data_IF_015568591683
#
_entry.id   IF_015568591683
#
_cell.length_a   1.000
_cell.length_b   1.000
_cell.length_c   1.000
_cell.angle_alpha   90.00
_cell.angle_beta   90.00
_cell.angle_gamma   90.00
#
_symmetry.space_group_name_H-M   'P 1'
#
loop_
_entity.id
_entity.type
_entity.pdbx_description
1 polymer ?
#
# COMPACT_ATOMS: atom_id res chain seq x y z
N UNK A 1 -3.94 -18.22 13.39
CA UNK A 1 -5.24 -16.63 13.44
C UNK A 1 -4.91 -16.53 15.23
N UNK A 2 -4.76 -15.35 15.33
CA UNK A 2 -4.40 -15.57 16.82
C UNK A 2 -5.52 -15.39 18.02
N UNK A 3 -6.74 -15.55 17.43
CA UNK A 3 -7.88 -15.81 18.24
C UNK A 3 -8.39 -17.55 18.41
N UNK A 4 -7.57 -18.25 18.74
CA UNK A 4 -7.45 -19.64 18.47
C UNK A 4 -6.26 -20.35 19.23
N UNK A 5 -5.14 -18.98 19.63
CA UNK A 5 -3.94 -19.35 20.11
C UNK A 5 -3.88 -18.95 21.66
N UNK A 6 -3.99 -19.65 22.77
CA UNK A 6 -3.64 -19.35 23.87
C UNK A 6 -2.11 -19.52 24.45
N UNK A 7 -1.96 -18.76 25.16
CA UNK A 7 -0.51 -18.52 25.86
C UNK A 7 -0.35 -20.10 27.51
N UNK A 8 0.40 -20.62 27.70
CA UNK A 8 0.57 -21.24 28.87
C UNK A 8 1.94 -20.67 29.55
N UNK A 9 1.44 -20.13 30.35
CA UNK A 9 2.71 -19.61 31.59
C UNK A 9 3.75 -20.44 32.22
N UNK A 10 4.63 -20.07 32.21
CA UNK A 10 5.77 -20.77 32.97
C UNK A 10 6.47 -19.90 34.21
N UNK A 11 6.45 -20.17 35.76
CA UNK A 11 7.53 -19.43 36.51
C UNK A 11 8.27 -19.14 36.12
N UNK A 12 9.24 -20.19 35.15
CA UNK A 12 11.08 -20.20 34.97
C UNK A 12 11.61 -19.56 34.05
N UNK A 13 10.15 -20.32 32.79
CA UNK A 13 10.97 -20.08 31.31
C UNK A 13 9.72 -18.76 30.80
N UNK A 14 8.84 -17.88 31.54
CA UNK A 14 7.92 -17.18 30.92
C UNK A 14 6.77 -17.77 30.08
N UNK A 15 7.01 -18.09 29.43
CA UNK A 15 6.47 -18.97 28.50
C UNK A 15 6.68 -20.62 28.22
N UNK A 16 5.67 -21.62 29.01
CA UNK A 16 5.90 -23.07 28.34
C UNK A 16 5.42 -23.23 26.65
N UNK A 17 4.81 -22.91 26.70
CA UNK A 17 4.32 -22.99 25.35
C UNK A 17 2.83 -22.62 24.77
N UNK A 18 2.21 -22.72 23.67
CA UNK A 18 0.51 -22.52 23.10
C UNK A 18 -0.17 -23.48 23.00
N UNK A 19 -1.44 -23.65 22.94
CA UNK A 19 -2.20 -24.15 22.63
C UNK A 19 -3.18 -23.51 21.60
N UNK A 20 -3.20 -24.36 20.87
CA UNK A 20 -3.92 -24.16 19.16
C UNK A 20 -5.28 -24.78 19.24
N UNK A 21 -6.41 -24.28 19.11
CA UNK A 21 -8.10 -24.66 19.30
C UNK A 21 -8.54 -24.88 17.61
N UNK A 22 -8.68 -25.87 17.30
CA UNK A 22 -9.30 -25.84 16.00
C UNK A 22 -10.79 -26.87 16.24
N UNK A 23 -12.27 -26.46 15.79
CA UNK A 23 -12.66 -27.52 16.06
C UNK A 23 -13.11 -28.51 17.69
N UNK A 24 -12.84 -27.35 18.16
CA UNK A 24 -12.93 -28.43 19.45
C UNK A 24 -11.74 -29.44 19.96
N UNK A 25 -10.71 -29.57 19.31
CA UNK A 25 -9.43 -30.09 19.60
C UNK A 25 -8.51 -29.27 19.88
N UNK A 26 -7.55 -29.14 21.00
CA UNK A 26 -6.62 -28.78 21.44
C UNK A 26 -5.08 -29.27 21.18
N UNK A 27 -4.35 -28.65 20.03
CA UNK A 27 -3.28 -29.08 20.13
C UNK A 27 -2.50 -28.06 20.83
N UNK A 28 -1.53 -28.70 21.60
CA UNK A 28 -0.48 -28.52 22.53
C UNK A 28 0.51 -27.93 21.51
N UNK A 29 1.52 -27.42 21.60
CA UNK A 29 2.35 -26.60 20.64
C UNK A 29 3.54 -26.00 21.85
N UNK A 30 4.77 -26.40 21.74
CA UNK A 30 6.25 -26.17 22.28
C UNK A 30 6.16 -24.56 22.08
N UNK A 31 6.95 -24.09 22.60
CA UNK A 31 7.58 -22.69 22.67
C UNK A 31 8.49 -22.52 21.50
N UNK A 32 9.13 -23.53 21.40
CA UNK A 32 10.33 -23.61 20.30
C UNK A 32 9.29 -23.77 19.15
N UNK A 33 8.08 -23.81 18.82
CA UNK A 33 7.03 -23.98 17.88
C UNK A 33 6.38 -22.89 16.63
N UNK A 34 6.74 -21.81 17.90
CA UNK A 34 5.68 -20.32 17.68
C UNK A 34 6.93 -19.47 17.90
N UNK A 35 6.80 -18.62 17.02
CA UNK A 35 7.26 -17.42 16.91
C UNK A 35 6.20 -16.53 17.26
N UNK A 36 6.23 -15.29 18.53
CA UNK A 36 5.07 -14.70 18.77
C UNK A 36 5.39 -13.36 18.60
N UNK A 37 4.95 -12.63 17.31
CA UNK A 37 4.92 -11.31 17.46
C UNK A 37 3.95 -10.63 18.13
N UNK A 38 4.40 -10.30 19.64
CA UNK A 38 3.44 -9.13 20.31
C UNK A 38 3.97 -7.78 20.07
N UNK A 39 2.84 -6.83 20.28
CA UNK A 39 3.34 -5.48 20.88
C UNK A 39 3.73 -5.25 22.10
N UNK A 40 4.02 -3.81 22.51
CA UNK A 40 3.92 -3.65 23.78
C UNK A 40 2.70 -3.56 24.20
N UNK A 41 2.71 -4.00 25.82
CA UNK A 41 1.31 -3.85 26.07
C UNK A 41 1.35 -3.45 27.78
N UNK A 42 0.97 -2.38 28.73
CA UNK A 42 1.29 -1.98 29.91
C UNK A 42 1.09 -2.79 30.64
N UNK A 43 -0.01 -2.98 30.35
CA UNK A 43 -0.65 -4.20 31.76
C UNK A 43 -0.65 -5.87 31.44
N UNK A 44 -0.74 -6.07 30.77
CA UNK A 44 -0.41 -7.63 30.29
C UNK A 44 1.33 -8.35 29.66
N UNK A 45 1.51 -8.87 30.16
CA UNK A 45 2.76 -9.54 29.94
C UNK A 45 3.14 -10.38 28.42
N UNK A 46 2.01 -11.45 28.47
CA UNK A 46 1.66 -12.02 27.97
C UNK A 46 1.09 -11.69 26.18
N UNK A 47 0.38 -10.98 26.09
CA UNK A 47 -0.38 -10.41 24.72
C UNK A 47 0.17 -9.23 24.73
N UNK A 48 0.34 -8.65 23.69
CA UNK A 48 0.35 -7.57 23.15
C UNK A 48 -0.82 -6.99 22.50
N UNK A 49 -0.64 -5.27 23.24
CA UNK A 49 -1.90 -4.32 22.88
C UNK A 49 -2.05 -4.33 21.38
N UNK A 50 -3.53 -4.48 20.97
CA UNK A 50 -4.51 -4.29 19.50
C UNK A 50 -4.39 -2.97 19.38
N UNK A 51 -3.76 -2.00 18.18
CA UNK A 51 -3.99 -0.64 18.12
C UNK A 51 -5.57 -0.42 17.69
N UNK A 52 -6.45 -1.60 17.52
CA UNK A 52 -7.56 -1.83 17.41
C UNK A 52 -8.59 -1.46 19.20
N UNK A 53 -7.93 -1.92 20.31
CA UNK A 53 -8.79 -1.89 21.23
C UNK A 53 -7.77 -0.88 21.59
N UNK A 54 -7.09 0.20 21.36
CA UNK A 54 -6.91 1.22 22.03
C UNK A 54 -7.46 1.96 21.08
N UNK A 55 -7.80 1.56 19.92
CA UNK A 55 -9.17 3.07 19.49
C UNK A 55 -10.80 2.32 19.81
N UNK A 56 -10.96 1.33 20.54
CA UNK A 56 -11.92 0.78 20.85
C UNK A 56 -13.54 1.86 21.10
N UNK A 57 -12.81 2.77 22.09
CA UNK A 57 -13.61 4.11 22.99
C UNK A 57 -14.41 5.17 21.08
N UNK A 58 -13.53 5.26 20.72
CA UNK A 58 -13.39 6.23 19.44
C UNK A 58 -14.47 5.08 18.53
N UNK A 59 -14.46 3.92 18.15
CA UNK A 59 -15.30 3.33 17.14
C UNK A 59 -16.52 2.52 17.77
N UNK A 60 -16.53 2.57 18.94
CA UNK A 60 -17.79 2.38 20.10
C UNK A 60 -18.69 3.57 19.76
N UNK A 61 -17.83 4.92 19.81
CA UNK A 61 -18.81 5.91 19.91
C UNK A 61 -19.74 6.41 18.24
N UNK A 62 -18.51 6.23 17.63
CA UNK A 62 -18.82 6.12 15.80
C UNK A 62 -20.09 5.28 15.75
N UNK A 63 -19.86 4.17 15.95
CA UNK A 63 -21.26 3.50 16.04
C UNK A 63 -22.37 3.36 16.56
N UNK A 64 -22.10 4.36 17.74
CA UNK A 64 -23.61 4.63 18.54
C UNK A 64 -24.43 5.56 17.76
N UNK A 65 -23.21 6.72 17.57
CA UNK A 65 -23.39 7.49 16.92
C UNK A 65 -24.43 7.56 15.31
N UNK A 66 -23.67 6.32 14.48
CA UNK A 66 -24.09 6.06 13.31
C UNK A 66 -25.56 5.22 13.62
N UNK A 67 -25.97 4.71 14.85
CA UNK A 67 -26.52 4.40 14.52
C UNK A 67 -27.91 4.96 15.07
N UNK A 68 -27.74 5.79 16.26
CA UNK A 68 -28.46 6.75 16.64
C UNK A 68 -28.93 7.73 15.54
N UNK A 69 -28.08 8.41 14.18
CA UNK A 69 -28.61 8.74 13.42
C UNK A 69 -29.51 8.15 12.43
N UNK A 70 -28.93 6.56 11.93
CA UNK A 70 -30.05 5.81 11.37
C UNK A 70 -31.25 5.76 12.02
N UNK A 71 -31.64 5.73 13.52
CA UNK A 71 -32.92 5.58 13.80
C UNK A 71 -33.69 6.71 14.35
N UNK A 72 -32.88 7.96 13.92
CA UNK A 72 -33.60 9.05 14.45
C UNK A 72 -33.98 9.33 13.01
N UNK A 73 -32.93 9.60 11.79
CA UNK A 73 -33.62 10.17 10.56
C UNK A 73 -34.00 9.07 9.74
N UNK A 74 -33.62 7.73 9.76
CA UNK A 74 -34.19 6.61 9.01
C UNK A 74 -35.75 6.17 8.86
N UNK A 75 -35.59 5.03 8.43
CA UNK A 75 -37.40 4.86 8.35
C UNK A 75 -38.18 4.48 9.46
N UNK A 76 -37.60 4.26 10.34
CA UNK A 76 -38.22 4.29 12.27
C UNK A 76 -38.35 5.16 13.08
N UNK A 77 -37.93 6.12 12.33
CA UNK A 77 -38.70 8.32 12.86
C UNK A 77 -38.53 7.88 14.03
N UNK A 78 -37.06 7.62 15.16
CA UNK A 78 -37.34 7.12 16.43
C UNK A 78 -37.15 8.49 17.37
N UNK A 79 -37.60 9.81 16.89
CA UNK A 79 -37.93 10.95 17.17
C UNK A 79 -39.13 11.51 16.66
N UNK A 80 -40.24 11.75 17.90
CA UNK A 80 -41.69 11.85 17.65
C UNK A 80 -41.47 13.09 16.77
N UNK A 81 -41.88 13.39 15.89
CA UNK A 81 -42.65 14.47 14.83
C UNK A 81 -42.85 15.58 15.86
N UNK A 82 -43.49 15.38 16.52
CA UNK A 82 -44.00 16.61 17.95
C UNK A 82 -44.88 16.19 18.51
N UNK A 83 -45.37 16.65 19.44
CA UNK A 83 -46.60 16.06 20.45
C UNK A 83 -48.13 16.55 20.03
N UNK A 84 -48.53 15.60 19.99
CA UNK A 84 -50.34 16.70 20.20
C UNK A 84 -50.97 16.40 21.56
N UNK A 85 -50.93 17.78 21.87
CA UNK A 85 -51.83 17.98 23.20
C UNK A 85 -53.11 18.32 22.97
N UNK A 86 -53.56 17.63 23.47
CA UNK A 86 -55.51 17.83 23.83
C UNK A 86 -55.80 18.32 25.07
N UNK A 87 -56.30 19.57 25.51
CA UNK A 87 -56.82 19.95 26.25
C UNK A 87 -57.90 20.18 27.22
N UNK A 88 -58.78 18.97 26.30
CA UNK A 88 -60.20 18.32 26.62
C UNK A 88 -60.25 17.32 27.12
N UNK A 89 -61.06 16.96 28.26
CA UNK A 89 -61.61 15.47 28.55
C UNK A 89 -62.42 14.95 27.14
N UNK A 90 -61.43 13.93 26.58
CA UNK A 90 -62.06 13.28 25.66
C UNK A 90 -62.37 11.89 26.02
N UNK A 91 -63.08 11.18 25.62
CA UNK A 91 -63.53 10.05 26.10
C UNK A 91 -61.99 8.91 25.72
N UNK A 92 -61.99 7.66 26.24
CA UNK A 92 -61.08 6.80 25.71
C UNK A 92 -61.18 6.52 24.28
N UNK A 93 -62.49 5.76 24.48
CA UNK A 93 -62.84 5.21 22.72
C UNK A 93 -62.70 6.55 21.28
N UNK A 94 -63.02 7.82 21.85
CA UNK A 94 -62.38 8.71 20.78
C UNK A 94 -60.63 9.36 20.59
N UNK A 95 -60.36 8.88 21.46
CA UNK A 95 -59.10 9.09 21.80
C UNK A 95 -58.37 8.26 20.89
N UNK A 96 -58.50 6.81 21.23
CA UNK A 96 -58.29 5.82 20.52
C UNK A 96 -58.60 5.33 18.78
N UNK A 97 -59.83 6.41 18.42
CA UNK A 97 -59.99 6.88 17.03
C UNK A 97 -58.80 7.56 16.59
N UNK A 98 -58.91 8.77 17.29
CA UNK A 98 -57.84 10.15 16.74
C UNK A 98 -56.70 9.56 16.60
N UNK A 99 -56.12 8.62 17.63
CA UNK A 99 -54.75 8.01 17.67
C UNK A 99 -54.69 7.21 16.13
N UNK A 100 -55.71 5.90 15.66
CA UNK A 100 -55.51 5.58 14.75
C UNK A 100 -55.83 6.23 13.55
N UNK A 101 -57.10 7.30 13.25
CA UNK A 101 -56.56 7.92 11.96
C UNK A 101 -55.44 8.83 11.90
N UNK A 102 -55.07 9.52 12.92
CA UNK A 102 -53.39 9.71 12.86
C UNK A 102 -52.62 8.89 12.10
N UNK A 103 -52.09 7.93 13.07
CA UNK A 103 -51.04 7.16 12.39
C UNK A 103 -51.36 6.41 11.10
N UNK A 104 -52.38 6.22 10.37
CA UNK A 104 -53.01 5.88 9.49
C UNK A 104 -52.63 6.75 8.25
N UNK A 105 -52.77 8.27 8.64
CA UNK A 105 -52.47 9.63 7.88
C UNK A 105 -51.38 9.61 8.10
N UNK A 106 -50.39 9.86 9.00
CA UNK A 106 -49.30 10.17 9.42
C UNK A 106 -48.06 9.31 9.62
N UNK A 107 -48.75 8.16 9.93
CA UNK A 107 -47.35 7.22 10.05
C UNK A 107 -46.53 6.99 9.36
N UNK A 108 -45.80 7.35 7.86
CA UNK A 108 -45.14 7.04 7.41
C UNK A 108 -43.76 7.73 7.30
N UNK A 109 -42.77 7.22 6.27
CA UNK A 109 -41.66 7.68 6.36
C UNK A 109 -41.64 9.39 5.66
N UNK A 110 -42.87 10.03 5.12
CA UNK A 110 -42.81 11.00 4.81
C UNK A 110 -43.56 11.82 6.04
N UNK A 111 -42.14 13.02 6.25
CA UNK A 111 -42.75 13.89 6.69
C UNK A 111 -44.07 14.75 6.42
N UNK A 112 -45.43 14.16 6.94
CA UNK A 112 -46.94 15.74 6.33
C UNK A 112 -47.04 16.35 7.64
N UNK A 113 -46.92 17.49 6.62
CA UNK A 113 -47.82 18.78 8.17
C UNK A 113 -48.95 18.45 8.77
N UNK A 114 -49.02 18.15 9.99
CA UNK A 114 -50.80 17.66 10.67
C UNK A 114 -51.19 18.91 10.29
N UNK A 115 -52.81 19.19 9.98
CA UNK A 115 -54.06 20.07 10.16
C UNK A 115 -55.05 19.11 11.17
N UNK A 116 -54.67 20.42 12.34
CA UNK A 116 -55.88 19.70 13.37
C UNK A 116 -56.81 21.19 13.00
N UNK A 117 -58.01 20.36 13.31
CA UNK A 117 -59.54 21.76 13.28
C UNK A 117 -60.10 21.41 14.72
N UNK A 118 -60.04 22.45 15.24
CA UNK A 118 -60.78 22.16 16.83
C UNK A 118 -59.42 23.42 17.37
N UNK A 119 -60.02 24.22 18.11
CA UNK A 119 -59.10 25.21 18.76
C UNK A 119 -58.52 25.16 20.19
N UNK A 120 -58.44 23.06 20.35
CA UNK A 120 -58.14 22.95 21.73
C UNK A 120 -57.34 21.89 21.49
N UNK A 121 -56.58 21.74 20.22
CA UNK A 121 -55.77 20.84 19.69
C UNK A 121 -54.30 21.55 19.63
N UNK A 122 -53.03 21.74 20.53
CA UNK A 122 -51.56 22.24 19.82
C UNK A 122 -50.85 21.55 19.88
N UNK A 123 -50.13 21.40 18.38
CA UNK A 123 -48.96 21.16 17.74
C UNK A 123 -47.58 22.03 18.88
N UNK A 124 -46.98 20.48 19.09
CA UNK A 124 -45.53 21.02 19.56
C UNK A 124 -44.53 20.57 18.86
N UNK A 125 -43.85 21.08 17.85
CA UNK A 125 -42.57 20.18 17.57
C UNK A 125 -41.55 20.47 17.98
N UNK A 126 -40.76 19.42 18.11
CA UNK A 126 -39.70 18.90 18.69
C UNK A 126 -38.42 18.75 17.88
N UNK A 127 -37.68 20.34 17.86
CA UNK A 127 -36.97 20.64 16.91
C UNK A 127 -35.63 19.52 17.22
N UNK A 128 -34.89 19.03 16.39
CA UNK A 128 -33.80 18.90 15.87
C UNK A 128 -32.82 19.90 15.39
N UNK A 129 -32.99 20.99 15.81
CA UNK A 129 -32.26 22.06 15.41
C UNK A 129 -30.44 22.54 15.38
N UNK A 130 -29.74 21.31 15.58
CA UNK A 130 -28.01 21.56 16.06
C UNK A 130 -27.68 20.14 15.38
N UNK A 131 -28.42 18.92 15.34
CA UNK A 131 -27.54 17.57 15.36
C UNK A 131 -26.96 17.07 14.27
N UNK A 132 -26.86 17.53 12.88
CA UNK A 132 -26.13 17.79 11.46
C UNK A 132 -25.23 18.16 11.88
N UNK A 133 -24.53 19.08 11.72
CA UNK A 133 -23.34 19.23 11.94
C UNK A 133 -23.09 19.33 13.34
N UNK A 134 -22.91 19.16 14.00
CA UNK A 134 -22.03 18.04 15.09
C UNK A 134 -21.53 16.97 14.92
N UNK A 135 -22.93 16.08 14.38
CA UNK A 135 -22.79 14.98 13.90
C UNK A 135 -21.71 14.89 12.84
N UNK A 136 -21.75 15.32 11.98
CA UNK A 136 -20.22 15.54 11.05
C UNK A 136 -19.01 15.55 11.19
N UNK A 137 -19.25 16.36 12.32
CA UNK A 137 -18.07 17.06 12.88
C UNK A 137 -17.08 15.71 13.92
N UNK A 138 -18.10 15.16 14.51
CA UNK A 138 -17.83 14.69 15.60
C UNK A 138 -17.43 13.05 15.08
N UNK A 139 -18.08 12.72 13.42
CA UNK A 139 -17.40 11.70 12.64
C UNK A 139 -15.85 11.97 12.59
N UNK A 140 -15.71 13.05 11.88
CA UNK A 140 -14.36 13.72 11.40
C UNK A 140 -13.35 13.47 12.39
N UNK A 141 -13.64 13.78 13.55
CA UNK A 141 -13.26 13.61 14.64
C UNK A 141 -12.40 12.57 15.28
N UNK A 142 -13.81 11.23 15.30
CA UNK A 142 -13.26 10.11 15.66
C UNK A 142 -12.59 9.36 14.33
N UNK A 143 -12.78 9.59 13.19
CA UNK A 143 -11.64 9.55 12.33
C UNK A 143 -10.43 9.60 12.31
N UNK A 144 -10.30 10.95 12.32
CA UNK A 144 -8.73 10.85 12.78
C UNK A 144 -8.27 10.99 14.29
N UNK A 145 -8.63 10.15 15.41
CA UNK A 145 -8.51 9.63 16.39
C UNK A 145 -7.77 8.41 15.90
N UNK A 146 -8.72 7.40 15.16
CA UNK A 146 -8.43 6.17 14.84
C UNK A 146 -7.39 6.13 13.68
N UNK A 147 -6.99 7.11 12.95
CA UNK A 147 -6.00 6.95 11.96
C UNK A 147 -4.75 7.44 12.82
N UNK A 148 -4.60 8.59 13.60
CA UNK A 148 -3.69 8.56 14.55
C UNK A 148 -3.28 7.45 15.37
N UNK A 149 -4.08 6.39 16.23
CA UNK A 149 -3.85 5.32 16.69
C UNK A 149 -3.15 4.40 16.07
N UNK A 150 -3.51 4.33 14.54
CA UNK A 150 -2.61 3.26 13.40
C UNK A 150 -1.55 3.70 13.17
N UNK A 151 -0.81 5.02 13.60
CA UNK A 151 0.06 6.23 13.09
C UNK A 151 -0.34 6.66 11.58
N UNK A 152 -1.33 6.90 10.72
CA UNK A 152 -2.00 7.40 9.73
C UNK A 152 -2.20 8.71 9.58
N UNK A 153 -0.88 9.75 9.21
CA UNK A 153 -1.47 11.23 9.03
C UNK A 153 -2.94 11.31 8.16
N UNK A 154 -3.65 12.27 8.20
CA UNK A 154 -4.50 12.74 8.13
C UNK A 154 -4.58 13.51 6.88
N UNK A 155 -3.18 13.99 6.42
CA UNK A 155 -3.04 14.83 5.53
C UNK A 155 -3.15 13.48 4.17
N UNK A 156 -2.87 12.21 4.27
CA UNK A 156 -3.03 11.17 3.27
C UNK A 156 -4.09 10.96 2.90
N UNK A 157 -5.58 11.61 3.78
CA UNK A 157 -6.72 10.88 3.32
C UNK A 157 -7.51 12.14 3.42
N UNK A 158 -6.94 13.40 3.62
CA UNK A 158 -7.99 14.14 3.17
C UNK A 158 -8.15 14.95 1.89
N UNK A 159 -8.95 14.98 2.12
CA UNK A 159 -9.66 15.79 0.69
C UNK A 159 -9.23 16.81 -0.24
N UNK A 160 -8.65 17.92 1.29
CA UNK A 160 -8.21 18.97 0.90
C UNK A 160 -6.71 18.92 0.64
N UNK A 161 -6.16 17.88 0.56
CA UNK A 161 -4.68 17.49 0.61
C UNK A 161 -3.97 18.27 -0.73
N UNK A 162 -3.03 19.56 -0.63
CA UNK A 162 -2.67 19.85 -1.85
C UNK A 162 -1.35 18.78 -2.29
N UNK A 163 -0.88 18.80 -3.78
CA UNK A 163 0.58 17.10 -3.49
C UNK A 163 1.54 17.71 -2.87
N UNK A 164 1.77 19.04 -2.68
CA UNK A 164 2.91 18.98 -1.82
C UNK A 164 3.15 18.30 -0.08
N UNK A 165 1.29 18.88 0.27
CA UNK A 165 1.37 18.14 1.62
C UNK A 165 0.98 16.81 1.47
N UNK A 166 0.94 15.90 0.15
CA UNK A 166 0.05 14.59 -0.03
C UNK A 166 1.65 14.07 0.42
N UNK A 167 2.74 14.40 -0.64
CA UNK A 167 4.28 13.55 -0.65
C UNK A 167 4.67 13.95 0.78
N UNK A 168 4.66 15.05 1.62
CA UNK A 168 5.34 15.06 2.72
C UNK A 168 4.36 14.60 3.94
N UNK A 169 3.16 13.87 4.27
CA UNK A 169 2.21 13.21 4.92
C UNK A 169 2.84 11.48 4.35
N UNK A 170 2.79 10.96 3.14
CA UNK A 170 3.43 9.98 2.71
C UNK A 170 4.72 9.35 3.48
N UNK A 171 5.59 10.26 3.31
CA UNK A 171 7.07 10.44 3.67
C UNK A 171 6.96 10.16 5.01
N UNK A 172 6.02 11.37 5.77
CA UNK A 172 6.07 10.90 7.36
C UNK A 172 5.46 9.97 7.65
N UNK A 173 4.79 9.54 7.32
CA UNK A 173 3.59 7.74 7.41
C UNK A 173 4.90 6.57 7.05
N UNK A 174 5.79 6.75 6.09
CA UNK A 174 6.61 5.63 5.87
C UNK A 174 7.61 5.89 7.12
N UNK A 175 8.52 7.09 7.39
CA UNK A 175 9.59 7.08 8.19
C UNK A 175 9.19 6.54 9.80
N UNK A 176 7.91 7.14 10.17
CA UNK A 176 7.57 7.55 11.59
C UNK A 176 6.54 6.11 12.04
N UNK A 177 6.08 5.37 10.88
CA UNK A 177 4.79 5.01 11.44
C UNK A 177 5.52 3.32 9.59
N UNK A 178 5.57 2.76 9.03
CA UNK A 178 6.10 1.85 8.23
C UNK A 178 7.28 1.50 8.90
N UNK A 179 8.22 2.00 8.63
CA UNK A 179 9.43 1.98 8.78
C UNK A 179 10.19 0.50 10.51
N UNK A 180 9.72 1.64 11.36
CA UNK A 180 9.78 1.14 12.74
C UNK A 180 9.22 -0.22 13.08
N UNK A 181 8.55 -0.34 12.17
CA UNK A 181 7.09 -2.08 12.05
C UNK A 181 7.74 -3.04 11.44
N UNK A 182 8.12 -2.67 10.45
CA UNK A 182 9.53 -3.49 9.25
C UNK A 182 10.53 -4.22 10.31
N UNK A 183 11.01 -3.03 10.67
CA UNK A 183 12.15 -3.38 11.33
C UNK A 183 12.11 -3.93 12.46
N UNK A 184 10.94 -3.73 13.42
CA UNK A 184 11.06 -4.91 14.25
C UNK A 184 10.34 -6.21 14.02
N UNK A 185 9.72 -6.20 13.03
CA UNK A 185 9.38 -7.26 12.52
C UNK A 185 10.78 -8.06 12.07
N UNK A 186 11.32 -7.62 11.57
CA UNK A 186 13.33 -8.11 10.62
C UNK A 186 13.90 -8.28 11.97
N UNK A 187 14.30 -7.69 12.83
CA UNK A 187 14.24 -7.74 14.37
C UNK A 187 14.04 -9.25 15.32
N UNK A 188 12.77 -9.78 15.19
CA UNK A 188 11.87 -10.63 15.35
C UNK A 188 12.25 -11.90 14.88
N UNK A 189 12.35 -11.71 13.59
CA UNK A 189 12.99 -12.77 12.34
C UNK A 189 14.30 -13.12 12.77
N UNK A 190 14.77 -12.36 12.77
CA UNK A 190 16.57 -12.35 13.37
C UNK A 190 16.63 -13.11 14.51
N UNK A 191 15.79 -13.00 15.96
CA UNK A 191 15.73 -13.31 16.45
C UNK A 191 15.62 -15.01 17.00
N UNK A 192 14.35 -14.78 16.72
CA UNK A 192 13.78 -16.21 16.65
C UNK A 192 13.46 -17.09 15.79
N UNK A 193 13.73 -16.81 14.72
CA UNK A 193 13.95 -17.75 13.18
C UNK A 193 14.98 -17.80 12.96
N UNK A 194 15.48 -16.89 12.38
CA UNK A 194 17.02 -17.28 11.85
C UNK A 194 17.93 -18.06 12.57
N UNK A 195 18.20 -18.21 13.75
CA UNK A 195 19.46 -19.37 14.59
C UNK A 195 18.64 -20.24 14.43
N UNK A 196 17.91 -20.97 13.52
CA UNK A 196 17.57 -22.35 13.19
C UNK A 196 18.23 -22.86 11.84
N UNK A 197 18.94 -21.89 11.15
CA UNK A 197 19.70 -21.70 9.84
C UNK A 197 21.50 -21.59 10.24
N UNK A 198 21.85 -22.53 10.17
CA UNK A 198 23.23 -22.52 10.00
C UNK A 198 24.05 -21.04 9.49
N UNK A 199 24.60 -20.58 10.64
CA UNK A 199 25.17 -19.04 10.03
C UNK A 199 24.54 -18.09 10.68
N UNK A 200 25.51 -16.97 10.46
CA UNK A 200 25.05 -15.28 10.82
C UNK A 200 24.14 -15.04 10.00
N UNK A 201 22.82 -14.92 10.06
CA UNK A 201 21.83 -14.25 9.32
C UNK A 201 21.16 -13.43 10.15
N UNK A 202 21.05 -11.94 8.94
CA UNK A 202 20.28 -10.76 9.65
C UNK A 202 19.19 -10.47 8.91
N UNK A 203 18.17 -10.49 9.24
CA UNK A 203 17.17 -9.90 7.95
C UNK A 203 16.92 -8.56 8.36
N UNK A 204 16.93 -7.87 7.11
CA UNK A 204 16.87 -6.76 6.32
C UNK A 204 15.90 -6.82 5.58
N UNK A 205 14.71 -5.46 6.10
CA UNK A 205 14.03 -5.11 4.54
C UNK A 205 14.68 -4.43 3.96
N UNK A 206 14.27 -4.08 2.53
CA UNK A 206 14.83 -2.89 1.93
C UNK A 206 14.37 -1.41 1.98
N UNK A 207 15.39 -0.61 1.90
CA UNK A 207 14.97 0.70 3.06
C UNK A 207 14.10 1.32 2.09
N UNK A 208 12.67 1.49 2.39
CA UNK A 208 11.74 1.88 1.50
C UNK A 208 11.55 3.46 2.05
N UNK A 209 12.20 4.02 2.69
CA UNK A 209 12.02 5.33 2.94
C UNK A 209 12.16 6.40 1.81
N UNK A 210 11.84 7.42 1.43
CA UNK A 210 12.20 8.51 0.42
C UNK A 210 13.10 9.01 0.83
N UNK A 211 14.00 9.12 -0.03
CA UNK A 211 15.73 9.46 -0.17
C UNK A 211 15.35 10.68 -0.53
N UNK A 212 15.52 11.48 -0.45
CA UNK A 212 15.35 13.17 -1.14
C UNK A 212 17.16 12.77 -1.74
N UNK A 213 17.22 12.17 -3.10
CA UNK A 213 17.79 12.07 -4.01
C UNK A 213 18.38 13.16 -4.11
N UNK A 214 17.84 14.80 -4.10
CA UNK A 214 19.02 15.87 -4.73
C UNK A 214 19.40 16.59 -3.47
N UNK A 215 18.66 16.43 -2.52
CA UNK A 215 19.52 16.66 -1.59
C UNK A 215 20.64 15.39 -1.20
N UNK A 216 21.01 14.27 -1.29
CA UNK A 216 21.86 13.72 -1.60
C UNK A 216 22.71 13.87 -2.54
N UNK A 217 22.39 14.42 -3.96
CA UNK A 217 23.31 14.82 -5.26
C UNK A 217 23.98 16.54 -4.71
N UNK A 218 23.11 16.87 -3.69
CA UNK A 218 23.49 18.28 -3.31
C UNK A 218 25.10 18.08 -2.37
N UNK A 219 24.37 16.96 -1.44
CA UNK A 219 26.18 16.79 -0.03
C UNK A 219 27.16 16.11 -0.99
N UNK A 220 26.68 15.23 -2.01
CA UNK A 220 27.54 14.53 -3.10
C UNK A 220 28.48 15.57 -3.42
N UNK A 221 28.05 16.70 -4.43
CA UNK A 221 28.63 18.18 -5.00
C UNK A 221 29.61 19.06 -4.12
N UNK A 222 28.59 19.03 -2.92
CA UNK A 222 29.52 19.80 -2.22
C UNK A 222 30.74 19.23 -1.91
N UNK A 223 30.49 17.94 -1.11
CA UNK A 223 31.79 17.06 -0.57
C UNK A 223 32.41 16.34 -1.32
N UNK A 224 32.45 16.36 -2.89
CA UNK A 224 33.48 16.13 -3.89
C UNK A 224 34.62 17.38 -4.07
N UNK A 225 34.90 18.40 -3.46
CA UNK A 225 35.67 19.62 -3.24
C UNK A 225 36.39 18.84 -2.38
N UNK A 226 36.37 18.42 -1.17
CA UNK A 226 37.00 18.11 -0.05
C UNK A 226 37.27 16.87 0.34
N UNK A 227 36.23 15.83 -0.01
CA UNK A 227 36.51 14.23 0.39
C UNK A 227 37.48 13.81 -1.30
N UNK A 228 38.10 12.17 -0.62
CA UNK A 228 38.41 11.65 -1.72
C UNK A 228 37.61 10.85 -2.44
N UNK A 229 37.92 10.41 -3.88
CA UNK A 229 37.14 9.35 -4.77
C UNK A 229 36.49 8.67 -3.94
N UNK A 230 37.60 7.71 -2.91
CA UNK A 230 37.20 6.42 -2.43
C UNK A 230 36.84 6.96 -1.44
N UNK A 231 36.64 8.19 -0.18
CA UNK A 231 36.00 8.28 0.77
C UNK A 231 34.37 8.55 -0.05
N UNK A 232 34.29 9.24 -1.02
CA UNK A 232 33.00 9.17 -1.61
C UNK A 232 31.98 8.13 -1.74
N UNK A 233 33.15 7.07 -2.46
CA UNK A 233 32.57 5.17 -2.96
C UNK A 233 31.99 4.93 -1.88
N UNK A 234 33.34 5.17 -0.66
CA UNK A 234 32.70 4.22 0.70
C UNK A 234 31.78 4.76 1.30
N UNK A 235 31.80 6.20 1.76
CA UNK A 235 30.60 7.10 2.11
C UNK A 235 29.30 6.53 1.40
N UNK A 236 28.99 6.68 0.31
CA UNK A 236 27.59 6.88 -0.12
C UNK A 236 27.29 5.54 -0.95
N UNK A 237 28.07 4.77 -1.41
CA UNK A 237 27.87 3.62 -2.21
C UNK A 237 28.24 2.24 -2.00
N UNK A 238 29.02 2.32 -0.46
CA UNK A 238 29.47 1.24 -0.02
C UNK A 238 30.04 0.50 -1.27
N UNK A 239 30.64 0.98 -2.16
CA UNK A 239 31.64 0.53 -3.43
C UNK A 239 33.52 0.43 -2.67
N UNK A 240 33.89 -1.08 -3.36
CA UNK A 240 35.22 -1.01 -3.16
C UNK A 240 35.85 -0.07 -3.36
N UNK A 241 37.08 0.11 -2.50
CA UNK A 241 38.67 1.32 -2.94
C UNK A 241 38.63 1.22 -4.75
N UNK A 242 39.07 2.39 -5.45
CA UNK A 242 39.80 2.16 -6.51
C UNK A 242 40.82 2.47 -6.34
N UNK A 243 42.14 2.17 -6.96
CA UNK A 243 43.25 2.59 -6.60
C UNK A 243 44.00 3.72 -7.07
N UNK A 244 43.23 4.34 -7.82
CA UNK A 244 43.42 5.79 -8.55
C UNK A 244 42.48 6.73 -7.99
N UNK A 245 41.75 6.43 -6.61
CA UNK A 245 40.78 7.56 -6.39
C UNK A 245 41.19 8.10 -4.67
N UNK A 246 42.55 7.82 -4.31
CA UNK A 246 42.67 8.73 -3.18
C UNK A 246 42.79 10.19 -3.18
N UNK A 247 42.83 11.05 -4.36
CA UNK A 247 42.93 12.76 -4.33
C UNK A 247 41.32 13.27 -4.35
N UNK A 248 41.27 14.31 -3.86
CA UNK A 248 39.42 14.79 -4.54
C UNK A 248 39.84 14.88 -5.98
N UNK A 249 38.21 15.23 -6.01
CA UNK A 249 37.87 15.29 -7.24
C UNK A 249 38.66 17.00 -8.15
N UNK A 250 38.51 17.92 -7.21
CA UNK A 250 38.84 19.47 -7.56
C UNK A 250 40.76 19.58 -7.78
N UNK A 251 41.21 18.42 -7.35
CA UNK A 251 42.74 18.00 -6.94
C UNK A 251 43.45 17.04 -8.28
N UNK A 252 42.50 16.42 -8.48
CA UNK A 252 42.10 15.17 -10.03
C UNK A 252 42.75 16.32 -10.61
N UNK A 253 44.30 15.98 -11.12
CA UNK A 253 44.88 16.73 -12.23
C UNK A 253 44.09 15.77 -13.37
N UNK A 254 43.44 16.74 -14.50
CA UNK A 254 43.10 15.24 -15.72
C UNK A 254 43.89 15.10 -16.40
N UNK A 255 44.46 13.31 -16.55
CA UNK A 255 45.73 12.54 -16.46
C UNK A 255 45.83 13.09 -17.74
N UNK A 256 47.04 13.63 -18.21
CA UNK A 256 47.51 13.80 -19.93
C UNK A 256 47.69 12.37 -20.28
N UNK A 257 46.90 12.50 -21.82
CA UNK A 257 46.46 11.29 -21.72
C UNK A 257 48.25 10.40 -22.55
N UNK A 258 48.90 10.53 -21.97
CA UNK A 258 50.33 9.79 -22.44
C UNK A 258 50.97 8.94 -21.44
N UNK A 259 50.96 7.92 -22.06
CA UNK A 259 51.21 6.35 -21.09
C UNK A 259 50.17 5.50 -20.69
N UNK A 260 49.59 5.30 -20.76
CA UNK A 260 48.72 4.02 -20.65
C UNK A 260 48.50 3.52 -21.88
N UNK A 261 49.20 2.26 -23.12
CA UNK A 261 49.22 1.75 -23.92
C UNK A 261 47.94 0.51 -23.67
N UNK A 262 46.91 0.78 -24.63
CA UNK A 262 45.76 -0.34 -24.88
C UNK A 262 45.37 -1.18 -23.82
N UNK A 263 43.93 -1.08 -23.00
CA UNK A 263 42.56 -1.43 -22.94
C UNK A 263 42.12 -0.97 -21.73
N UNK A 264 41.38 0.20 -22.12
CA UNK A 264 40.04 0.47 -21.85
C UNK A 264 39.68 1.53 -22.46
N UNK A 265 38.33 1.69 -23.18
CA UNK A 265 37.80 2.21 -24.18
C UNK A 265 36.69 2.98 -23.13
N UNK A 266 36.81 3.56 -23.00
CA UNK A 266 35.61 4.55 -21.87
C UNK A 266 34.27 5.09 -22.66
N UNK A 267 33.21 4.56 -22.87
CA UNK A 267 32.21 4.89 -23.65
C UNK A 267 32.49 6.20 -24.36
N UNK A 268 32.54 6.49 -25.49
CA UNK A 268 32.41 7.94 -25.70
C UNK A 268 30.82 8.11 -26.19
N UNK A 269 30.40 9.07 -25.70
CA UNK A 269 28.93 9.88 -25.95
C UNK A 269 28.63 9.56 -27.23
N UNK A 270 27.88 8.89 -28.28
CA UNK A 270 27.59 8.61 -29.32
C UNK A 270 26.29 9.91 -29.59
N UNK A 271 27.15 11.49 -30.55
CA UNK A 271 26.92 11.95 -31.48
C UNK A 271 27.12 11.37 -32.77
N UNK A 272 26.20 10.75 -33.44
CA UNK A 272 26.06 10.71 -34.97
C UNK A 272 27.44 9.98 -35.82
N UNK A 273 27.42 8.75 -35.37
CA UNK A 273 27.41 8.01 -36.63
C UNK A 273 28.08 6.41 -36.42
N UNK A 274 27.45 5.71 -36.27
CA UNK A 274 27.66 4.32 -36.31
C UNK A 274 26.00 3.52 -36.41
N UNK A 275 24.78 3.95 -37.10
CA UNK A 275 23.68 2.76 -37.25
C UNK A 275 24.10 2.07 -37.72
N UNK A 276 25.45 1.00 -38.71
CA UNK A 276 24.85 0.04 -38.91
C UNK A 276 25.71 -1.10 -38.59
N UNK A 277 25.99 -1.39 -37.87
CA UNK A 277 26.39 -2.15 -36.70
C UNK A 277 25.47 -3.42 -35.57
N UNK A 278 24.22 -2.08 -34.83
CA UNK A 278 23.86 -2.40 -34.52
C UNK A 278 22.43 -2.46 -34.92
N UNK A 279 21.90 -2.43 -36.29
CA UNK A 279 20.90 -2.80 -36.75
C UNK A 279 21.24 -3.93 -37.81
N UNK A 280 22.58 -4.39 -37.97
CA UNK A 280 23.02 -5.43 -38.65
C UNK A 280 22.59 -6.73 -37.99
N UNK A 281 22.87 -6.80 -36.57
CA UNK A 281 22.91 -7.78 -35.37
C UNK A 281 22.01 -7.96 -34.99
N UNK A 282 20.71 -6.48 -34.61
CA UNK A 282 18.96 -6.90 -34.84
C UNK A 282 18.61 -7.58 -36.00
N UNK A 283 19.18 -7.43 -37.40
CA UNK A 283 18.72 -8.69 -38.39
C UNK A 283 19.12 -9.75 -38.47
N UNK A 284 20.21 -9.69 -37.93
CA UNK A 284 21.06 -11.50 -37.92
C UNK A 284 20.17 -12.01 -37.13
N UNK A 285 19.95 -11.49 -35.30
CA UNK A 285 19.21 -12.36 -34.86
C UNK A 285 17.49 -12.53 -35.08
N UNK A 286 16.82 -11.26 -36.06
CA UNK A 286 15.55 -11.63 -36.47
C UNK A 286 16.10 -12.90 -37.22
N UNK A 287 16.51 -13.02 -38.28
CA UNK A 287 17.09 -14.00 -39.02
C UNK A 287 17.05 -15.61 -38.53
N UNK A 288 18.01 -15.37 -37.31
CA UNK A 288 18.45 -16.48 -37.00
C UNK A 288 16.74 -17.15 -35.96
N UNK A 289 16.01 -16.28 -35.14
CA UNK A 289 14.29 -16.26 -34.98
C UNK A 289 13.25 -17.15 -36.33
N UNK A 290 13.53 -16.22 -37.01
CA UNK A 290 12.44 -17.01 -38.54
C UNK A 290 13.31 -18.30 -38.85
N UNK A 291 14.57 -18.61 -39.08
CA UNK A 291 14.78 -20.32 -39.02
C UNK A 291 14.34 -21.12 -37.79
N UNK A 292 13.99 -20.41 -36.90
CA UNK A 292 13.67 -21.59 -35.59
C UNK A 292 12.40 -21.22 -35.23
N UNK A 293 11.74 -20.64 -35.95
CA UNK A 293 10.34 -20.46 -35.74
C UNK A 293 9.76 -21.28 -37.07
N UNK A 294 9.94 -21.07 -38.10
CA UNK A 294 9.77 -22.58 -38.63
C UNK A 294 10.29 -23.34 -38.72
N UNK A 295 11.56 -24.01 -38.18
CA UNK A 295 11.55 -25.56 -38.12
C UNK A 295 10.60 -26.03 -36.87
N UNK A 296 10.29 -24.86 -35.81
CA UNK A 296 9.79 -24.85 -34.37
C UNK A 296 7.99 -25.58 -35.20
N UNK A 297 7.62 -25.04 -36.15
CA UNK A 297 6.29 -25.39 -36.61
C UNK A 297 6.26 -27.10 -37.08
N UNK A 298 5.01 -27.49 -35.88
CA UNK A 298 4.57 -28.97 -36.32
C UNK A 298 5.60 -29.63 -35.67
N UNK A 299 6.56 -29.38 -34.25
CA UNK A 299 7.08 -30.17 -33.40
C UNK A 299 6.64 -29.43 -31.84
N UNK A 300 6.07 -30.40 -30.98
CA UNK A 300 5.96 -30.42 -30.01
C UNK A 300 7.38 -29.98 -28.40
N UNK A 301 7.09 -29.01 -28.12
CA UNK A 301 8.29 -28.27 -27.22
C UNK A 301 9.60 -28.08 -27.89
N UNK A 302 9.74 -26.70 -27.24
CA UNK A 302 11.27 -26.51 -28.29
C UNK A 302 11.47 -24.90 -26.94
N UNK A 303 12.63 -24.96 -26.97
CA UNK A 303 13.33 -23.76 -26.13
C UNK A 303 12.87 -22.60 -26.28
N UNK A 304 12.92 -21.82 -25.39
CA UNK A 304 12.71 -20.30 -25.19
C UNK A 304 13.85 -19.55 -26.60
N UNK A 305 13.31 -18.54 -27.19
CA UNK A 305 13.84 -17.31 -27.85
C UNK A 305 15.07 -16.88 -26.83
N UNK A 306 16.26 -16.83 -27.49
CA UNK A 306 17.22 -16.04 -26.44
C UNK A 306 17.29 -14.68 -26.97
N UNK A 307 17.21 -14.08 -25.83
CA UNK A 307 17.14 -12.20 -26.29
C UNK A 307 18.55 -11.90 -26.13
N UNK A 308 19.34 -11.36 -27.65
CA UNK A 308 20.93 -10.77 -27.24
C UNK A 308 20.86 -9.07 -27.39
N UNK A 309 20.01 -9.25 -28.85
CA UNK A 309 20.33 -7.92 -29.74
C UNK A 309 18.52 -6.77 -29.49
N UNK A 310 18.20 -7.70 -29.86
CA UNK A 310 16.55 -7.47 -30.47
C UNK A 310 15.72 -6.79 -28.82
N UNK A 311 15.24 -5.59 -28.82
CA UNK A 311 14.85 -4.85 -27.84
C UNK A 311 13.61 -5.52 -27.12
N UNK A 312 13.64 -5.66 -25.58
CA UNK A 312 12.63 -6.60 -25.01
C UNK A 312 10.90 -6.06 -25.70
N UNK A 313 10.99 -5.11 -25.90
CA UNK A 313 9.16 -5.24 -26.51
C UNK A 313 8.64 -5.53 -27.80
N UNK A 314 10.08 -5.48 -28.59
CA UNK A 314 10.11 -6.03 -30.03
C UNK A 314 10.05 -7.57 -29.53
N UNK A 315 10.55 -7.79 -29.01
CA UNK A 315 10.65 -9.47 -28.43
C UNK A 315 9.61 -10.15 -28.23
N UNK A 316 8.68 -9.31 -27.30
CA UNK A 316 7.51 -9.32 -26.24
C UNK A 316 6.08 -9.71 -28.03
N UNK A 317 6.38 -8.80 -28.70
CA UNK A 317 5.15 -8.29 -29.70
C UNK A 317 5.63 -9.72 -31.12
N UNK A 318 7.01 -10.04 -31.39
CA UNK A 318 6.97 -11.13 -32.38
C UNK A 318 6.32 -12.71 -31.48
N UNK A 319 6.97 -12.88 -30.30
CA UNK A 319 6.56 -13.89 -29.46
C UNK A 319 5.13 -14.04 -29.60
N UNK A 320 4.41 -12.92 -29.71
CA UNK A 320 2.95 -13.20 -29.15
C UNK A 320 2.45 -13.35 -30.66
N UNK A 321 2.77 -12.43 -31.84
CA UNK A 321 2.15 -13.03 -33.12
C UNK A 321 2.66 -14.26 -33.63
N UNK A 322 3.57 -14.80 -33.07
CA UNK A 322 4.12 -16.27 -33.59
C UNK A 322 2.80 -17.19 -33.07
N UNK A 323 2.28 -17.14 -31.80
CA UNK A 323 1.33 -17.88 -31.57
C UNK A 323 -0.10 -17.72 -32.36
N UNK A 324 -0.34 -16.67 -32.94
CA UNK A 324 -1.48 -17.17 -33.88
C UNK A 324 -1.36 -17.75 -35.08
N UNK A 325 0.47 -17.68 -35.28
CA UNK A 325 0.45 -18.27 -36.82
C UNK A 325 0.51 -19.91 -37.12
N UNK A 326 -0.38 -19.99 -37.46
CA UNK A 326 -0.45 -21.72 -38.58
C UNK A 326 -0.20 -22.52 -39.27
N UNK A 327 0.74 -21.47 -40.22
CA UNK A 327 1.21 -21.84 -41.11
C UNK A 327 2.52 -21.06 -41.50
N UNK A 328 3.65 -21.85 -42.40
CA UNK A 328 4.56 -21.61 -42.63
C UNK A 328 4.64 -20.20 -43.27
N UNK A 329 4.07 -19.59 -44.23
CA UNK A 329 3.79 -18.65 -45.04
C UNK A 329 3.53 -17.20 -44.15
N UNK A 330 2.49 -17.93 -42.78
CA UNK A 330 2.00 -16.98 -42.19
C UNK A 330 2.98 -16.42 -41.40
N UNK A 331 3.94 -17.56 -40.89
CA UNK A 331 5.46 -16.89 -40.16
C UNK A 331 6.34 -16.10 -40.64
N UNK A 332 6.75 -16.31 -41.81
CA UNK A 332 7.56 -15.81 -42.94
C UNK A 332 6.89 -13.86 -43.09
N UNK A 333 5.74 -14.04 -43.50
CA UNK A 333 4.59 -12.44 -43.00
C UNK A 333 5.09 -12.07 -42.04
N UNK A 334 5.14 -12.32 -40.93
CA UNK A 334 4.90 -11.66 -39.41
C UNK A 334 7.02 -11.12 -39.90
N UNK A 335 7.48 -11.81 -39.84
CA UNK A 335 9.04 -11.53 -40.26
C UNK A 335 9.13 -10.38 -41.12
N UNK A 336 8.80 -10.49 -42.10
CA UNK A 336 8.61 -9.57 -43.17
C UNK A 336 8.26 -8.45 -42.91
N UNK A 337 6.76 -8.17 -42.15
CA UNK A 337 6.07 -6.52 -41.79
C UNK A 337 7.36 -6.11 -41.16
N UNK A 338 7.67 -6.75 -39.58
CA UNK A 338 8.50 -6.12 -38.33
C UNK A 338 10.03 -6.17 -39.19
N UNK A 339 10.61 -6.72 -40.24
CA UNK A 339 11.90 -6.25 -40.95
C UNK A 339 11.58 -4.81 -41.70
N UNK A 340 9.77 -4.96 -42.41
CA UNK A 340 10.12 -3.66 -42.87
C UNK A 340 9.91 -2.27 -42.45
N UNK A 341 9.41 -2.50 -41.10
CA UNK A 341 9.12 -1.40 -39.75
C UNK A 341 10.17 -0.80 -39.14
N UNK A 342 10.97 -2.08 -39.24
CA UNK A 342 12.59 -1.74 -38.86
C UNK A 342 13.46 -0.23 -39.72
N UNK A 343 13.38 -0.74 -41.20
CA UNK A 343 13.61 0.11 -42.16
C UNK A 343 13.47 1.33 -42.01
N UNK A 344 11.98 1.82 -42.00
CA UNK A 344 11.58 2.87 -41.62
C UNK A 344 12.07 3.97 -40.52
N UNK A 345 12.47 3.00 -39.62
CA UNK A 345 12.83 3.79 -38.42
C UNK A 345 14.47 3.81 -38.33
N UNK A 346 15.29 3.14 -38.76
CA UNK A 346 16.84 3.10 -38.97
C UNK A 346 16.84 4.24 -40.03
#
# INVERSE_FOLDING_TARGET
>A
RPDRVSIVPDPAHYVRGYVYEVDGKQIPLEAVEVVHFKRWHPTNDYYGLSALEAARMAIETDRAMSRWNQNTFGSENGVPAGIVNITDFVSDGDFERIKREWRSSYGGAQRKTAFLRGGTVQWQNIGLSHTELDFLKGRLAHRDEILNIFGIPVGLVSENATEANATVAERQFIERTLWPKLVRLAQKITQEMLPFYPGTHIAEFEDIRPTDVQARLDEIRTAQSVLSINEIRQKYYDLPPAPWGEKPVSMADTPSNDDVGAIHESPETPDSAEPSESAKSILDELAQWERFALNRLGKGASRPFAVDAIPDELAFEISASLLTAEDKDAVKTIFAEIRAGLGETI
#
